data_IF_649718896157
#
_entry.id   IF_649718896157
#
_cell.length_a   1.000
_cell.length_b   1.000
_cell.length_c   1.000
_cell.angle_alpha   90.00
_cell.angle_beta   90.00
_cell.angle_gamma   90.00
#
_symmetry.space_group_name_H-M   'P 1'
#
loop_
_entity.id
_entity.type
_entity.pdbx_description
1 polymer ?
#
# COMPACT_ATOMS: atom_id res chain seq x y z
N UNK A 1 9.25 0.49 10.81
CA UNK A 1 8.27 0.51 11.76
C UNK A 1 7.21 1.30 10.73
N UNK A 2 7.02 2.40 10.22
CA UNK A 2 5.93 2.85 9.84
C UNK A 2 5.65 2.26 8.15
N UNK A 3 6.47 2.28 7.42
CA UNK A 3 6.27 1.97 6.07
C UNK A 3 5.84 0.25 5.89
N UNK A 4 6.46 -0.29 6.66
CA UNK A 4 5.72 -2.00 6.84
C UNK A 4 4.61 -1.88 7.51
N UNK A 5 3.88 -1.10 8.19
CA UNK A 5 2.43 -0.73 8.71
C UNK A 5 1.71 -0.50 7.36
N UNK A 6 2.26 0.43 6.86
CA UNK A 6 1.56 0.86 5.52
C UNK A 6 1.64 -0.03 4.42
N UNK A 7 2.55 -1.02 4.17
CA UNK A 7 2.52 -1.91 3.58
C UNK A 7 0.80 -2.98 3.82
N UNK A 8 1.30 -3.73 5.13
CA UNK A 8 0.33 -4.62 5.48
C UNK A 8 -1.19 -3.87 5.36
N UNK A 9 -1.34 -2.23 5.97
CA UNK A 9 -2.27 -2.01 5.53
C UNK A 9 -2.97 -2.17 4.29
N UNK A 10 -2.30 -2.02 3.00
CA UNK A 10 -2.29 -1.66 1.55
C UNK A 10 -3.09 -3.12 1.12
N UNK A 11 -2.34 -3.88 2.08
CA UNK A 11 -2.48 -5.46 1.60
C UNK A 11 -4.01 -6.13 1.66
N UNK A 12 -4.26 -5.77 3.43
CA UNK A 12 -5.23 -5.82 4.05
C UNK A 12 -6.77 -5.14 3.74
N UNK A 13 -5.88 -4.08 3.62
CA UNK A 13 -7.46 -3.06 3.31
C UNK A 13 -7.63 -2.00 2.01
N UNK A 14 -8.91 -1.97 2.00
CA UNK A 14 -8.83 -1.53 0.77
C UNK A 14 -9.05 0.02 0.75
N UNK A 15 -8.35 1.01 1.56
CA UNK A 15 -8.67 2.29 2.23
C UNK A 15 -7.67 3.26 1.16
N UNK A 16 -7.92 4.25 1.08
CA UNK A 16 -7.28 5.22 -0.24
C UNK A 16 -5.76 5.52 0.57
N UNK A 17 -4.79 5.88 -0.57
CA UNK A 17 -3.57 5.88 -0.16
C UNK A 17 -3.51 7.26 0.53
N UNK A 18 -4.58 8.18 1.06
CA UNK A 18 -4.19 9.38 2.06
C UNK A 18 -4.39 8.82 3.51
N UNK A 19 -5.32 8.05 3.36
CA UNK A 19 -6.17 7.12 4.59
C UNK A 19 -5.05 6.67 5.30
N UNK A 20 -3.83 6.11 4.34
CA UNK A 20 -2.97 4.77 4.70
C UNK A 20 -1.73 5.62 5.18
N UNK A 21 -1.44 6.30 4.32
CA UNK A 21 -0.81 7.60 4.65
C UNK A 21 -0.91 8.17 6.33
N UNK A 22 -1.66 8.68 6.34
CA UNK A 22 -2.35 9.70 8.05
C UNK A 22 -2.10 8.27 8.98
N UNK A 23 -2.34 7.27 8.99
CA UNK A 23 -2.42 5.76 10.16
C UNK A 23 -0.82 5.42 10.42
N UNK A 24 -0.34 5.84 8.63
CA UNK A 24 1.40 5.62 9.21
C UNK A 24 2.34 7.23 9.47
N UNK A 25 1.09 8.03 10.19
CA UNK A 25 1.76 9.35 10.36
C UNK A 25 2.91 9.87 9.73
N UNK A 26 2.05 10.30 8.15
CA UNK A 26 2.65 11.11 7.59
C UNK A 26 1.46 12.21 7.13
N UNK A 27 1.78 13.76 7.23
CA UNK A 27 1.28 14.65 7.27
C UNK A 27 0.62 14.75 5.93
N UNK A 28 0.73 13.99 4.74
CA UNK A 28 0.66 14.31 3.12
C UNK A 28 0.83 13.04 2.37
N UNK A 29 -0.01 12.62 1.65
CA UNK A 29 0.10 11.10 0.71
C UNK A 29 1.30 11.74 -0.44
N UNK A 30 1.68 12.82 -0.59
CA UNK A 30 2.65 12.99 -1.71
C UNK A 30 4.05 13.04 -0.72
N UNK A 31 4.28 13.24 0.26
CA UNK A 31 5.73 12.73 1.49
C UNK A 31 5.55 11.36 1.29
N UNK A 32 4.93 11.01 1.50
CA UNK A 32 4.54 8.80 1.87
C UNK A 32 4.53 8.87 0.58
N UNK A 33 4.46 8.83 -0.76
CA UNK A 33 4.39 7.91 -1.75
C UNK A 33 6.06 8.16 -2.12
N UNK A 34 6.41 9.37 -1.84
CA UNK A 34 7.99 9.97 -1.84
C UNK A 34 9.12 8.82 -1.27
N UNK A 35 8.86 8.83 0.11
CA UNK A 35 9.46 7.23 1.27
C UNK A 35 8.85 6.08 1.02
N UNK A 36 7.81 5.77 0.35
CA UNK A 36 7.40 4.70 0.13
C UNK A 36 8.15 4.03 -1.45
N UNK A 37 8.52 4.89 -1.96
CA UNK A 37 8.83 4.66 -3.58
C UNK A 37 10.64 4.58 -3.01
N UNK A 38 10.84 5.89 -2.44
CA UNK A 38 12.26 5.29 -1.86
C UNK A 38 12.72 3.96 -0.80
N UNK A 39 11.96 3.91 -0.39
CA UNK A 39 11.82 2.38 -0.02
C UNK A 39 12.06 0.71 -0.50
N UNK A 40 10.76 1.18 -1.56
CA UNK A 40 10.35 0.06 -2.09
C UNK A 40 10.42 -0.26 -3.46
N UNK A 41 11.11 0.76 -4.09
CA UNK A 41 11.45 1.23 -5.29
C UNK A 41 9.80 1.26 -6.49
N UNK A 42 8.56 1.00 -5.50
CA UNK A 42 7.56 1.39 -6.29
C UNK A 42 6.30 2.02 -5.37
N UNK A 43 5.50 2.36 -5.98
CA UNK A 43 4.43 3.32 -5.81
C UNK A 43 3.21 2.63 -5.01
N UNK A 44 2.86 3.32 -3.72
CA UNK A 44 2.09 2.64 -3.02
C UNK A 44 0.45 2.07 -3.45
N UNK A 45 0.20 2.81 -4.62
CA UNK A 45 -0.86 2.98 -6.18
C UNK A 45 -0.43 1.44 -6.78
N UNK A 46 0.65 1.17 -7.13
CA UNK A 46 1.23 -0.12 -7.97
C UNK A 46 0.80 -1.50 -6.94
N UNK A 47 1.73 -0.97 -5.77
CA UNK A 47 1.92 -2.02 -4.78
C UNK A 47 0.20 -2.56 -4.54
N UNK A 48 -0.81 -1.97 -4.08
CA UNK A 48 -2.08 -2.51 -4.44
C UNK A 48 -2.60 -2.56 -5.51
N UNK A 49 -2.21 -2.58 -6.72
CA UNK A 49 -2.88 -2.91 -7.84
C UNK A 49 -2.12 -4.39 -8.18
N UNK A 50 -0.87 -4.57 -8.00
CA UNK A 50 0.16 -5.58 -8.08
C UNK A 50 -0.88 -7.03 -6.78
N UNK A 51 -1.38 -6.59 -5.54
CA UNK A 51 -1.31 -7.34 -4.85
C UNK A 51 -3.22 -7.35 -5.35
N UNK A 52 -4.05 -6.59 -5.79
CA UNK A 52 -5.32 -7.16 -5.85
C UNK A 52 -4.93 -7.84 -7.48
N UNK A 53 -4.37 -7.38 -7.94
CA UNK A 53 -4.19 -8.58 -9.54
C UNK A 53 -3.76 -9.87 -9.01
N UNK A 54 -2.80 -10.14 -7.44
CA UNK A 54 -2.46 -11.06 -7.22
C UNK A 54 -3.49 -12.31 -6.44
N UNK A 55 -4.27 -11.69 -5.60
CA UNK A 55 -5.59 -11.94 -5.22
C UNK A 55 -6.76 -12.19 -6.34
N UNK A 56 -6.76 -11.42 -7.47
CA UNK A 56 -7.95 -12.35 -8.48
C UNK A 56 -7.17 -13.79 -9.25
N UNK A 57 -5.90 -13.48 -9.19
CA UNK A 57 -5.30 -14.70 -9.50
C UNK A 57 -4.86 -15.73 -8.95
N UNK A 58 -5.49 -15.70 -7.06
CA UNK A 58 -5.07 -16.65 -6.54
C UNK A 58 -6.63 -17.38 -5.95
N UNK A 59 -7.56 -16.93 -6.98
CA UNK A 59 -8.62 -17.73 -6.79
C UNK A 59 -8.73 -19.48 -7.55
N UNK A 60 -8.27 -20.53 -6.68
CA UNK A 60 -8.91 -21.72 -7.30
C UNK A 60 -9.92 -22.09 -6.77
N UNK A 61 -11.20 -22.12 -6.94
CA UNK A 61 -12.13 -23.10 -6.98
C UNK A 61 -12.61 -23.30 -5.52
N UNK A 62 -13.67 -23.16 -4.26
CA UNK A 62 -14.38 -23.65 -3.63
C UNK A 62 -15.95 -23.29 -4.22
#
# INVERSE_FOLDING_TARGET
MRLNRSQELLESTALSITHISEQAGFSSEQIFRKHFKQRFDTTPNAWRNLFRSKVASAEPHI
#
